data_IF_641823903443
#
_entry.id   IF_641823903443
#
_cell.length_a   1.000
_cell.length_b   1.000
_cell.length_c   1.000
_cell.angle_alpha   90.00
_cell.angle_beta   90.00
_cell.angle_gamma   90.00
#
_symmetry.space_group_name_H-M   'P 1'
#
loop_
_entity.id
_entity.type
_entity.pdbx_description
1 polymer ?
#
# COMPACT_ATOMS: atom_id res chain seq x y z
N UNK A 1 9.32 17.73 -13.65
CA UNK A 1 9.14 18.95 -12.11
C UNK A 1 7.49 19.12 -12.24
N UNK A 2 7.07 19.31 -11.32
CA UNK A 2 5.20 19.32 -10.82
C UNK A 2 5.42 21.00 -10.06
N UNK A 3 3.99 21.37 -10.31
CA UNK A 3 4.05 22.84 -9.96
C UNK A 3 2.71 22.78 -8.54
N UNK A 4 2.82 23.38 -7.64
CA UNK A 4 1.97 23.60 -6.32
C UNK A 4 0.97 24.17 -6.34
N UNK A 5 -0.33 23.55 -6.60
CA UNK A 5 -1.44 24.02 -6.79
C UNK A 5 -1.93 25.43 -6.17
N UNK A 6 -1.58 25.41 -4.84
CA UNK A 6 -1.95 26.44 -3.50
C UNK A 6 -0.96 27.66 -3.91
N UNK A 7 0.31 27.51 -4.17
CA UNK A 7 1.50 28.47 -4.00
C UNK A 7 2.26 28.68 -5.36
N UNK A 8 2.41 27.73 -6.52
CA UNK A 8 2.60 27.72 -7.36
C UNK A 8 4.11 27.67 -7.44
N UNK A 9 4.57 27.06 -6.66
CA UNK A 9 6.04 26.44 -6.25
C UNK A 9 6.41 25.03 -7.33
N UNK A 10 6.92 25.61 -8.27
CA UNK A 10 7.60 24.76 -9.22
C UNK A 10 8.95 24.03 -8.74
N UNK A 11 8.53 22.52 -8.73
CA UNK A 11 10.01 21.50 -7.84
C UNK A 11 10.15 20.20 -8.48
N UNK A 12 10.84 19.81 -7.74
CA UNK A 12 11.19 17.88 -8.37
C UNK A 12 10.71 17.34 -7.06
N UNK A 13 10.58 17.90 -6.36
CA UNK A 13 9.86 17.28 -4.56
C UNK A 13 8.28 17.30 -4.96
N UNK A 14 7.90 18.06 -5.64
CA UNK A 14 6.51 18.18 -5.80
C UNK A 14 5.53 17.01 -6.62
N UNK A 15 4.60 16.04 -5.98
CA UNK A 15 4.41 15.16 -6.46
C UNK A 15 3.77 15.79 -7.78
N UNK A 16 3.66 14.85 -9.03
CA UNK A 16 2.96 15.32 -10.04
C UNK A 16 1.12 14.51 -9.86
N UNK A 17 1.14 13.29 -9.17
CA UNK A 17 0.18 12.76 -8.68
C UNK A 17 -0.89 13.75 -7.63
N UNK A 18 -0.01 14.76 -6.49
CA UNK A 18 -0.89 15.53 -5.22
C UNK A 18 -1.05 16.65 -6.22
N UNK A 19 0.08 17.40 -6.85
CA UNK A 19 0.09 18.50 -6.93
C UNK A 19 0.06 19.44 -5.81
N UNK A 20 1.26 19.21 -4.58
CA UNK A 20 0.62 20.28 -3.47
C UNK A 20 2.11 19.88 -3.26
N UNK A 21 2.83 21.21 -2.43
CA UNK A 21 4.43 21.46 -1.69
C UNK A 21 4.05 20.72 -0.24
N UNK A 22 5.06 19.91 0.39
CA UNK A 22 4.98 19.83 2.09
C UNK A 22 4.92 20.91 2.33
N UNK A 23 5.44 22.68 2.24
CA UNK A 23 4.91 23.18 3.23
C UNK A 23 3.44 23.98 3.04
N UNK A 24 2.59 23.36 1.49
CA UNK A 24 1.64 23.79 1.69
C UNK A 24 0.22 22.87 2.28
N UNK A 25 0.69 21.74 2.55
CA UNK A 25 -0.18 20.59 3.02
C UNK A 25 0.32 20.64 4.50
N UNK A 26 0.99 21.16 5.04
CA UNK A 26 1.47 21.24 6.58
C UNK A 26 0.48 22.88 6.93
N UNK A 27 1.10 23.87 6.23
CA UNK A 27 0.31 24.82 7.35
C UNK A 27 -0.81 25.56 6.95
N UNK A 28 -1.37 24.83 5.37
CA UNK A 28 -3.12 24.99 4.59
C UNK A 28 -3.52 24.29 5.16
N UNK A 29 -3.77 22.92 5.91
CA UNK A 29 -4.76 21.42 5.69
C UNK A 29 -6.00 22.05 5.19
N UNK A 30 -6.80 22.97 5.68
CA UNK A 30 -8.06 23.17 4.84
C UNK A 30 -8.34 23.37 4.18
N UNK A 31 -7.39 24.20 2.92
CA UNK A 31 -6.90 24.47 1.83
C UNK A 31 -6.58 23.07 1.01
N UNK A 32 -5.61 22.18 1.69
CA UNK A 32 -4.96 21.16 0.68
C UNK A 32 -5.79 19.92 1.12
N UNK A 33 -6.74 19.71 1.89
CA UNK A 33 -7.29 18.68 2.51
C UNK A 33 -8.28 18.29 1.04
N UNK A 34 -9.00 18.68 0.62
CA UNK A 34 -10.27 19.14 -0.78
C UNK A 34 -9.19 18.45 -1.58
N UNK A 35 -7.91 18.72 -2.00
CA UNK A 35 -7.01 18.40 -3.22
C UNK A 35 -6.59 17.14 -2.89
N UNK A 36 -5.88 16.65 -1.42
CA UNK A 36 -6.00 15.86 -1.52
C UNK A 36 -6.74 14.28 -1.29
N UNK A 37 -7.94 14.97 -0.64
CA UNK A 37 -9.31 13.60 -0.78
C UNK A 37 -9.51 13.42 -2.95
N UNK A 38 -9.35 14.53 -3.64
CA UNK A 38 -9.72 13.90 -4.83
C UNK A 38 -8.45 13.59 -5.35
N UNK A 39 -7.07 13.49 -5.06
CA UNK A 39 -6.02 12.57 -5.43
C UNK A 39 -6.23 11.07 -4.77
N UNK A 40 -6.24 11.18 -3.74
CA UNK A 40 -7.16 9.79 -2.85
C UNK A 40 -8.43 9.23 -4.10
N UNK A 41 -9.47 9.81 -3.98
CA UNK A 41 -10.32 9.18 -4.97
C UNK A 41 -9.81 8.64 -5.99
N UNK A 42 -8.75 9.51 -6.86
CA UNK A 42 -8.37 8.85 -8.02
C UNK A 42 -7.52 7.60 -8.17
N UNK A 43 -6.73 7.83 -7.13
CA UNK A 43 -6.23 6.34 -6.94
C UNK A 43 -6.64 4.79 -6.39
N UNK A 44 -7.92 5.23 -5.73
CA UNK A 44 -8.85 4.41 -5.43
C UNK A 44 -9.67 3.81 -6.11
N UNK A 45 -10.10 4.28 -7.00
CA UNK A 45 -11.04 3.99 -8.51
C UNK A 45 -10.68 2.89 -9.19
N UNK A 46 -9.62 3.02 -9.80
CA UNK A 46 -9.55 1.77 -10.64
C UNK A 46 -9.63 -0.12 -9.88
N UNK A 47 -9.22 0.12 -8.46
CA UNK A 47 -9.57 -1.09 -7.83
C UNK A 47 -11.03 -0.93 -6.85
N UNK A 48 -11.55 -0.38 -7.76
CA UNK A 48 -12.79 -0.20 -6.97
C UNK A 48 -13.24 0.08 -5.78
N UNK A 49 -12.51 0.89 -4.87
CA UNK A 49 -12.35 0.79 -3.28
C UNK A 49 -13.24 2.16 -2.67
N UNK A 50 -13.70 2.30 -2.01
CA UNK A 50 -14.24 3.26 -1.80
C UNK A 50 -13.22 4.10 -1.47
N UNK A 51 -13.67 5.96 -1.58
CA UNK A 51 -13.00 7.19 -1.70
C UNK A 51 -12.41 7.67 -0.22
N UNK A 52 -13.69 7.43 1.00
CA UNK A 52 -13.10 8.16 2.11
C UNK A 52 -13.99 6.91 3.18
N UNK A 53 -13.32 6.87 4.12
CA UNK A 53 -13.88 5.33 4.77
C UNK A 53 -15.50 5.53 4.95
N UNK A 54 -16.50 4.50 4.89
CA UNK A 54 -18.14 4.54 4.67
C UNK A 54 -18.37 4.14 6.08
N UNK A 55 -19.86 5.25 5.90
CA UNK A 55 -20.20 5.78 7.29
C UNK A 55 -21.40 5.07 7.69
N UNK A 56 -22.00 4.17 6.91
CA UNK A 56 -22.98 3.78 7.19
C UNK A 56 -23.42 2.36 6.79
N UNK A 57 -23.91 1.86 7.53
CA UNK A 57 -24.22 0.10 8.25
C UNK A 57 -23.85 -0.46 9.24
N UNK A 58 -23.00 -1.50 8.98
CA UNK A 58 -22.56 -2.16 10.15
C UNK A 58 -21.20 -2.10 10.66
N UNK A 59 -20.67 -1.47 11.92
CA UNK A 59 -19.24 -1.05 12.28
C UNK A 59 -18.24 -2.28 12.37
N UNK A 60 -17.01 -1.76 11.58
CA UNK A 60 -15.89 -2.69 11.55
C UNK A 60 -15.36 -2.17 12.31
N UNK A 61 -14.18 -2.73 13.80
CA UNK A 61 -13.63 -2.31 14.46
C UNK A 61 -12.13 -2.57 14.74
N UNK A 62 -12.23 -3.41 13.29
CA UNK A 62 -10.86 -4.29 13.11
C UNK A 62 -9.43 -3.29 13.48
N UNK A 63 -9.67 -1.29 12.48
CA UNK A 63 -8.70 -0.65 12.91
C UNK A 63 -9.23 0.80 13.43
N UNK A 64 -8.32 1.37 13.11
CA UNK A 64 -8.61 3.18 13.57
C UNK A 64 -10.31 3.80 12.65
N UNK A 65 -10.06 3.42 11.45
CA UNK A 65 -11.19 3.54 10.58
C UNK A 65 -12.35 3.71 10.97
N UNK A 66 -12.89 2.96 11.41
CA UNK A 66 -13.99 2.13 12.60
C UNK A 66 -14.86 2.16 11.35
N UNK A 67 -14.61 1.98 9.70
CA UNK A 67 -16.02 1.91 9.18
C UNK A 67 -17.45 1.18 9.25
N UNK A 68 -17.92 2.37 8.94
CA UNK A 68 -19.72 1.27 8.65
C UNK A 68 -20.09 1.03 7.59
N UNK A 69 -20.48 -0.37 7.17
CA UNK A 69 -20.51 -0.67 5.95
C UNK A 69 -21.68 -1.21 5.75
N UNK A 70 -22.40 -0.70 4.24
CA UNK A 70 -23.88 -0.69 3.81
C UNK A 70 -23.88 -2.50 3.28
N UNK A 71 -25.08 -3.22 3.30
CA UNK A 71 -25.19 -4.37 2.50
C UNK A 71 -24.62 -4.26 1.17
N UNK A 72 -23.84 -5.12 0.97
CA UNK A 72 -22.98 -5.33 -0.18
C UNK A 72 -21.77 -4.63 -0.57
N UNK A 73 -21.47 -3.61 0.18
CA UNK A 73 -20.25 -2.75 0.11
C UNK A 73 -19.24 -3.05 1.05
N UNK A 74 -17.94 -2.46 0.82
CA UNK A 74 -16.49 -3.03 1.45
C UNK A 74 -16.14 -1.83 2.04
N UNK A 75 -15.38 -1.85 3.33
CA UNK A 75 -14.75 -1.12 4.27
C UNK A 75 -13.59 -0.79 3.12
N UNK A 76 -13.39 0.14 3.85
CA UNK A 76 -12.04 1.29 3.34
C UNK A 76 -10.89 1.02 2.72
N UNK A 77 -10.65 -0.10 3.47
CA UNK A 77 -9.45 -1.16 3.43
C UNK A 77 -9.49 -2.41 1.94
N UNK A 78 -10.78 -2.43 1.69
CA UNK A 78 -11.12 -3.41 0.56
C UNK A 78 -11.10 -4.79 1.22
N UNK A 79 -10.72 -4.61 2.31
CA UNK A 79 -10.71 -6.54 2.79
C UNK A 79 -11.92 -7.20 3.62
N UNK A 80 -13.03 -6.25 3.94
CA UNK A 80 -14.06 -6.70 4.71
C UNK A 80 -14.94 -6.31 4.08
N UNK A 81 -16.18 -6.91 3.94
CA UNK A 81 -17.41 -6.77 2.81
C UNK A 81 -18.58 -6.98 4.13
N UNK A 82 -19.95 -6.19 3.59
CA UNK A 82 -21.24 -6.51 4.50
C UNK A 82 -21.95 -7.71 3.53
N UNK A 83 -21.94 -8.48 3.87
CA UNK A 83 -22.88 -9.78 2.98
C UNK A 83 -24.07 -10.38 3.77
N UNK A 84 -25.15 -9.81 3.89
CA UNK A 84 -26.15 -10.81 4.25
C UNK A 84 -26.54 -9.74 5.56
N UNK A 85 -26.26 -8.71 6.39
CA UNK A 85 -25.90 -8.00 7.43
C UNK A 85 -24.60 -9.05 8.38
N UNK A 86 -23.72 -9.04 7.43
CA UNK A 86 -22.59 -9.90 8.39
C UNK A 86 -21.18 -9.39 8.03
N UNK A 87 -20.37 -9.11 8.55
CA UNK A 87 -18.76 -8.22 8.16
C UNK A 87 -17.95 -9.35 7.85
N UNK A 88 -17.75 -10.00 6.74
CA UNK A 88 -17.28 -11.12 5.96
C UNK A 88 -15.77 -10.26 5.46
N UNK A 89 -14.84 -11.54 6.13
CA UNK A 89 -13.26 -10.92 5.59
C UNK A 89 -13.19 -11.53 4.32
N UNK A 90 -12.41 -11.03 3.43
CA UNK A 90 -12.06 -11.40 2.32
C UNK A 90 -11.15 -12.53 1.98
N UNK A 91 -9.81 -11.99 3.00
CA UNK A 91 -8.84 -12.94 3.24
C UNK A 91 -9.10 -13.59 4.07
N UNK A 92 -8.54 -15.42 4.01
CA UNK A 92 -8.59 -16.37 4.70
C UNK A 92 -6.98 -16.81 5.11
N UNK A 93 -7.10 -17.97 6.23
CA UNK A 93 -5.78 -18.40 6.04
C UNK A 93 -5.41 -18.77 4.86
N UNK A 94 -6.06 -19.50 3.89
CA UNK A 94 -5.67 -20.01 3.05
C UNK A 94 -5.64 -18.90 1.39
N UNK A 95 -6.24 -17.91 1.60
CA UNK A 95 -6.23 -16.79 0.64
C UNK A 95 -5.83 -15.43 1.11
N UNK A 96 -5.04 -14.70 -0.20
CA UNK A 96 -5.45 -12.93 0.40
C UNK A 96 -5.12 -12.55 -0.75
N UNK A 97 -5.11 -11.05 -1.08
CA UNK A 97 -4.55 -10.55 -1.91
C UNK A 97 -3.59 -10.20 -1.88
N UNK A 98 -2.78 -10.61 -2.82
CA UNK A 98 -1.05 -10.59 -2.99
C UNK A 98 -0.91 -9.89 -4.22
N UNK A 99 0.27 -8.70 -4.07
CA UNK A 99 1.05 -8.65 -5.08
C UNK A 99 2.50 -9.50 -5.28
N UNK A 100 2.80 -9.80 -6.22
CA UNK A 100 4.48 -10.24 -5.99
C UNK A 100 5.00 -9.89 -7.53
N UNK A 101 6.12 -10.29 -7.49
CA UNK A 101 7.43 -9.68 -8.72
C UNK A 101 8.80 -11.12 -8.16
N UNK A 102 9.03 -10.91 -9.09
CA UNK A 102 10.38 -11.91 -8.92
C UNK A 102 11.48 -10.97 -8.79
N UNK A 103 12.23 -10.64 -7.20
CA UNK A 103 12.91 -9.60 -7.01
C UNK A 103 14.79 -10.08 -6.96
N UNK A 104 15.23 -10.05 -8.24
CA UNK A 104 16.87 -10.31 -8.51
C UNK A 104 17.62 -10.52 -7.42
N UNK A 105 18.18 -11.51 -6.96
CA UNK A 105 19.30 -11.36 -5.80
C UNK A 105 20.66 -11.18 -6.19
N UNK A 106 21.53 -9.89 -5.31
CA UNK A 106 21.18 -9.89 -4.34
C UNK A 106 20.41 -8.22 -4.35
N UNK A 107 19.56 -7.78 -3.56
CA UNK A 107 18.48 -6.45 -4.07
C UNK A 107 18.35 -6.42 -2.23
N UNK A 108 16.90 -4.81 -2.10
CA UNK A 108 16.98 -4.06 -1.12
C UNK A 108 15.78 -5.24 -0.05
N UNK A 109 16.82 -6.26 0.63
CA UNK A 109 16.29 -6.92 1.74
C UNK A 109 16.63 -6.58 3.05
N UNK A 110 15.97 -6.20 3.64
CA UNK A 110 16.35 -5.62 4.86
C UNK A 110 17.23 -6.68 5.89
N UNK A 111 16.91 -8.06 4.97
CA UNK A 111 17.64 -9.17 5.70
C UNK A 111 19.07 -9.70 5.25
N UNK A 112 19.52 -8.58 4.05
CA UNK A 112 20.77 -9.07 3.34
C UNK A 112 21.73 -9.54 4.16
N UNK A 113 21.71 -8.85 5.02
CA UNK A 113 23.29 -9.10 5.66
C UNK A 113 23.50 -10.35 7.10
N UNK A 114 21.98 -11.26 7.00
CA UNK A 114 21.92 -12.36 7.16
C UNK A 114 21.43 -13.26 6.52
N UNK A 115 20.83 -12.99 5.17
CA UNK A 115 20.34 -13.82 4.19
C UNK A 115 21.31 -15.07 3.66
N UNK A 116 21.00 -16.46 3.49
CA UNK A 116 21.50 -17.45 3.15
C UNK A 116 22.19 -17.17 1.44
N UNK A 117 21.10 -16.29 0.31
CA UNK A 117 20.92 -15.97 -0.56
C UNK A 117 22.24 -14.81 -0.65
N UNK A 118 22.64 -13.77 -0.11
CA UNK A 118 23.36 -12.82 -0.01
C UNK A 118 24.79 -12.98 0.62
N UNK A 119 24.55 -14.28 1.61
CA UNK A 119 25.97 -14.24 2.62
C UNK A 119 26.58 -15.28 2.00
N UNK A 120 25.87 -16.49 1.45
CA UNK A 120 26.39 -17.89 1.18
C UNK A 120 26.35 -18.81 2.45
N UNK A 121 25.89 -17.97 4.16
CA UNK A 121 25.50 -18.91 5.07
C UNK A 121 25.03 -20.60 4.42
N UNK A 122 26.06 -21.08 5.34
CA UNK A 122 25.20 -22.72 4.88
C UNK A 122 24.98 -23.10 3.49
N UNK A 123 26.15 -22.83 2.86
CA UNK A 123 26.07 -23.65 1.13
C UNK A 123 27.07 -25.11 1.50
N UNK A 124 26.42 -25.92 0.88
CA UNK A 124 24.92 -25.98 -0.29
C UNK A 124 23.63 -25.74 0.10
N UNK A 125 23.51 -26.34 1.99
CA UNK A 125 22.05 -26.64 1.96
C UNK A 125 21.74 -25.62 2.34
N UNK A 126 21.83 -24.22 2.45
CA UNK A 126 21.01 -22.81 2.73
C UNK A 126 21.12 -22.32 1.33
N UNK A 127 21.94 -22.40 0.68
CA UNK A 127 22.40 -21.13 -0.34
C UNK A 127 22.38 -22.03 -1.67
N UNK A 128 22.64 -21.71 -2.76
CA UNK A 128 23.37 -21.82 -4.25
C UNK A 128 24.44 -22.13 -4.59
N UNK A 129 25.25 -21.02 -3.41
CA UNK A 129 26.57 -20.55 -3.78
C UNK A 129 27.37 -20.38 -2.60
N UNK A 130 28.63 -20.79 -2.17
CA UNK A 130 29.18 -20.01 -1.72
C UNK A 130 29.48 -18.40 -1.46
N UNK A 131 28.63 -17.46 -1.18
CA UNK A 131 28.56 -16.01 -1.58
C UNK A 131 27.24 -15.84 -1.80
N UNK A 132 27.26 -14.45 -2.49
CA UNK A 132 25.74 -13.65 -2.61
C UNK A 132 25.16 -14.15 -4.09
N UNK A 133 24.11 -14.67 -4.40
CA UNK A 133 23.70 -15.66 -5.04
C UNK A 133 23.20 -14.30 -6.39
N UNK A 134 23.78 -13.89 -6.98
CA UNK A 134 23.81 -12.79 -8.44
C UNK A 134 23.40 -14.05 -9.39
N UNK A 135 22.11 -13.39 -9.93
CA UNK A 135 21.37 -13.79 -10.87
C UNK A 135 20.40 -14.98 -10.86
N UNK A 136 20.52 -15.10 -9.50
CA UNK A 136 18.95 -15.80 -9.02
C UNK A 136 17.76 -14.67 -8.68
N UNK A 137 16.70 -15.34 -8.38
CA UNK A 137 15.34 -14.54 -7.95
C UNK A 137 15.12 -14.79 -7.24
N UNK A 138 14.19 -14.24 -5.62
CA UNK A 138 13.05 -14.64 -4.93
C UNK A 138 12.10 -14.08 -5.38
N UNK A 139 11.25 -14.90 -4.88
CA UNK A 139 9.59 -14.56 -4.84
C UNK A 139 9.80 -13.26 -3.75
N UNK A 140 9.39 -11.80 -3.81
CA UNK A 140 8.87 -11.24 -3.26
C UNK A 140 7.37 -11.19 -3.32
N UNK A 141 6.63 -10.91 -2.46
CA UNK A 141 5.33 -11.32 -2.36
C UNK A 141 4.71 -9.92 -1.25
N UNK A 142 3.67 -9.15 -1.06
CA UNK A 142 2.87 -8.20 -0.44
C UNK A 142 1.67 -8.24 -0.47
N UNK A 143 1.43 -8.45 0.82
CA UNK A 143 0.09 -8.28 1.49
C UNK A 143 -0.57 -7.20 1.88
#
# INVERSE_FOLDING_TARGET
MAVCKLCGKKSKIVSSALNLCYECIVKRPEMSGPIIEIAHTRARKPYNLPPLPPDNGILCERCGNACRIAEGEKGYCGMVENRGGKLTLLSTASRGYLSFYLDPLPTNCVASWVCPAETGAGYPEYARRDGPEYGFKNLAVFY
#
